data_IF_038128018238
#
_entry.id   IF_038128018238
#
_cell.length_a   1.000
_cell.length_b   1.000
_cell.length_c   1.000
_cell.angle_alpha   90.00
_cell.angle_beta   90.00
_cell.angle_gamma   90.00
#
_symmetry.space_group_name_H-M   'P 1'
#
loop_
_entity.id
_entity.type
_entity.pdbx_description
1 polymer ?
#
# COMPACT_ATOMS: atom_id res chain seq x y z
N UNK A 1 10.99 5.02 33.75
CA UNK A 1 9.45 6.18 33.92
C UNK A 1 8.83 5.88 33.02
N UNK A 2 8.35 5.04 31.83
CA UNK A 2 7.14 5.68 30.86
C UNK A 2 5.90 6.69 31.06
N UNK A 3 6.01 7.96 30.52
CA UNK A 3 5.18 8.86 31.62
C UNK A 3 4.13 8.18 30.41
N UNK A 4 2.78 8.01 30.61
CA UNK A 4 1.74 8.13 30.10
C UNK A 4 1.01 9.26 30.46
N UNK A 5 1.03 10.24 29.87
CA UNK A 5 -0.33 11.09 29.11
C UNK A 5 -1.33 10.95 28.77
N UNK A 6 -2.34 11.02 29.83
CA UNK A 6 -3.68 10.45 29.91
C UNK A 6 -4.31 10.82 28.96
N UNK A 7 -5.01 10.28 27.91
CA UNK A 7 -5.67 10.22 26.64
C UNK A 7 -7.06 11.28 26.67
N UNK A 8 -6.55 11.81 27.98
CA UNK A 8 -8.25 12.79 28.24
C UNK A 8 -7.47 14.06 27.89
N UNK A 9 -6.20 14.40 28.15
CA UNK A 9 -5.95 16.08 28.41
C UNK A 9 -5.29 16.56 27.10
N UNK A 10 -5.38 17.82 26.79
CA UNK A 10 -5.13 18.31 25.51
C UNK A 10 -3.53 18.71 25.92
N UNK A 11 -2.85 17.58 24.86
CA UNK A 11 -1.42 18.06 25.18
C UNK A 11 -1.16 19.41 24.35
N UNK A 12 -1.86 20.75 24.49
CA UNK A 12 -1.64 22.03 24.14
C UNK A 12 -1.21 22.49 25.53
N UNK A 13 0.33 22.23 25.94
CA UNK A 13 1.14 22.92 26.18
C UNK A 13 1.42 23.21 28.02
N UNK A 14 2.01 21.92 28.59
CA UNK A 14 3.06 22.37 29.54
C UNK A 14 3.23 23.60 30.05
N UNK A 15 3.20 25.04 30.26
CA UNK A 15 4.15 26.08 29.63
C UNK A 15 4.87 25.94 31.30
N UNK A 16 5.04 24.45 31.64
CA UNK A 16 6.24 24.55 33.14
C UNK A 16 7.39 24.23 32.30
N UNK A 17 8.27 24.90 32.38
CA UNK A 17 9.70 24.30 32.54
C UNK A 17 10.36 24.51 30.91
N UNK A 18 9.95 25.13 29.63
CA UNK A 18 11.45 25.35 28.17
C UNK A 18 11.36 24.05 27.60
N UNK A 19 10.91 22.79 27.64
CA UNK A 19 10.90 21.68 27.19
C UNK A 19 9.54 21.19 26.28
N UNK A 20 9.65 21.64 25.03
CA UNK A 20 8.37 20.49 24.35
C UNK A 20 8.52 18.70 24.33
N UNK A 21 7.98 18.35 25.44
CA UNK A 21 8.30 17.17 25.23
C UNK A 21 7.25 16.50 23.98
N UNK A 22 7.72 16.12 22.85
CA UNK A 22 7.37 15.48 21.97
C UNK A 22 7.63 13.77 22.45
N UNK A 23 6.41 13.27 22.66
CA UNK A 23 6.21 11.75 22.78
C UNK A 23 6.12 11.14 21.75
N UNK A 24 7.19 9.75 21.53
CA UNK A 24 7.45 9.48 20.47
C UNK A 24 5.75 8.52 19.41
N UNK A 25 5.85 8.90 18.31
CA UNK A 25 4.62 8.26 17.90
C UNK A 25 4.91 6.73 17.78
N UNK A 26 3.37 5.97 18.65
CA UNK A 26 3.73 4.43 18.42
C UNK A 26 3.52 3.73 17.53
N UNK A 27 4.19 2.97 17.03
CA UNK A 27 4.14 1.49 16.27
C UNK A 27 2.82 1.25 16.20
N UNK A 28 2.76 0.58 15.23
CA UNK A 28 0.89 -0.41 14.34
C UNK A 28 1.07 -1.48 15.95
N UNK A 29 2.39 -2.06 16.28
CA UNK A 29 2.44 -3.40 16.85
C UNK A 29 1.21 -2.62 18.22
N UNK A 30 2.51 -1.44 19.02
CA UNK A 30 1.97 -1.14 20.21
C UNK A 30 0.74 -0.62 20.18
N UNK A 31 -0.13 -0.19 19.12
CA UNK A 31 -1.01 0.12 19.02
C UNK A 31 -1.92 -0.51 19.18
N UNK A 32 -1.98 -1.98 18.59
CA UNK A 32 -2.78 -3.44 18.23
C UNK A 32 -2.81 -3.45 19.47
N UNK A 33 -1.15 -3.86 20.42
CA UNK A 33 -1.36 -4.22 22.14
C UNK A 33 -2.35 -3.64 22.85
N UNK A 34 -1.88 -2.29 22.37
CA UNK A 34 -2.92 -1.10 23.52
C UNK A 34 -4.32 -1.69 23.49
N UNK A 35 -4.33 -1.30 22.07
CA UNK A 35 -6.17 -1.70 21.72
C UNK A 35 -6.65 -3.32 22.70
N UNK A 36 -5.83 -3.93 22.69
CA UNK A 36 -5.66 -5.73 23.02
C UNK A 36 -5.85 -5.74 24.80
N UNK A 37 -4.71 -4.88 25.23
CA UNK A 37 -4.81 -4.49 26.59
C UNK A 37 -5.70 -4.16 27.32
N UNK A 38 -6.23 -2.90 26.56
CA UNK A 38 -7.41 -2.17 27.25
C UNK A 38 -8.93 -2.45 26.66
N UNK A 39 -8.67 -3.59 25.80
CA UNK A 39 -10.16 -4.14 25.60
C UNK A 39 -11.00 -2.98 24.96
N UNK A 40 -10.13 -2.49 24.14
CA UNK A 40 -10.98 -0.98 23.21
C UNK A 40 -11.68 -1.94 22.02
N UNK A 41 -12.75 -1.18 21.61
CA UNK A 41 -13.61 -1.57 20.60
C UNK A 41 -13.18 -1.68 18.94
N UNK A 42 -11.74 -1.29 18.90
CA UNK A 42 -11.38 -1.62 17.46
C UNK A 42 -10.65 -3.12 17.10
N UNK A 43 -10.97 -3.98 15.82
CA UNK A 43 -10.41 -4.57 15.73
C UNK A 43 -8.79 -4.07 14.98
N UNK A 44 -7.80 -5.12 15.11
CA UNK A 44 -6.41 -4.80 14.51
C UNK A 44 -6.42 -4.13 12.86
N UNK A 45 -7.25 -4.53 12.48
CA UNK A 45 -7.42 -3.56 10.85
C UNK A 45 -7.61 -1.73 10.91
N UNK A 46 -9.05 -1.69 11.90
CA UNK A 46 -9.38 -0.66 12.20
C UNK A 46 -8.09 0.13 13.19
N UNK A 47 -7.45 -0.18 13.41
CA UNK A 47 -6.27 0.17 13.77
C UNK A 47 -5.47 0.36 12.89
N UNK A 48 -4.59 -0.20 12.18
CA UNK A 48 -4.13 -0.32 10.50
C UNK A 48 -4.41 1.06 10.09
N UNK A 49 -6.07 0.84 10.18
CA UNK A 49 -6.76 2.37 9.34
C UNK A 49 -6.09 3.22 9.50
N UNK A 50 -6.36 3.62 10.93
CA UNK A 50 -6.62 4.85 11.52
C UNK A 50 -4.48 5.19 11.72
N UNK A 51 -3.51 3.82 12.12
CA UNK A 51 -2.32 4.09 12.09
C UNK A 51 -2.34 4.94 10.66
N UNK A 52 -2.58 4.25 9.26
CA UNK A 52 -2.30 5.10 8.16
C UNK A 52 -2.93 6.29 7.59
N UNK A 53 -3.82 6.48 8.61
CA UNK A 53 -5.00 8.13 8.56
C UNK A 53 -3.34 9.10 9.76
N UNK A 54 -2.64 8.72 10.94
CA UNK A 54 -2.45 9.44 12.06
C UNK A 54 -1.43 9.36 12.26
N UNK A 55 -0.41 8.23 11.61
CA UNK A 55 0.95 7.83 11.90
C UNK A 55 1.64 7.32 13.40
N UNK A 56 0.58 6.62 14.42
CA UNK A 56 1.13 6.47 15.15
C UNK A 56 0.54 7.48 16.58
N UNK A 57 -0.24 8.38 16.50
CA UNK A 57 -0.49 9.55 17.17
C UNK A 57 -1.65 8.68 18.21
N UNK A 58 -1.66 8.14 18.75
CA UNK A 58 -2.54 7.22 20.21
C UNK A 58 -3.52 7.76 20.44
N UNK A 59 -3.52 9.23 20.90
CA UNK A 59 -4.58 9.77 20.59
C UNK A 59 -6.08 9.62 19.82
N UNK A 60 -5.71 10.29 18.22
CA UNK A 60 -6.11 10.00 17.02
C UNK A 60 -6.66 8.28 16.82
N UNK A 61 -5.82 7.16 16.77
CA UNK A 61 -5.85 6.22 16.37
C UNK A 61 -7.07 5.61 17.48
N UNK A 62 -7.16 6.20 19.06
CA UNK A 62 -8.06 5.50 19.74
C UNK A 62 -9.08 6.10 20.25
N UNK A 63 -9.44 7.47 19.15
CA UNK A 63 -10.77 8.54 18.99
C UNK A 63 -11.98 8.09 19.01
N UNK A 64 -12.55 7.88 20.04
CA UNK A 64 -14.26 6.65 20.28
C UNK A 64 -15.01 7.76 19.65
N UNK A 65 -15.18 9.14 19.91
CA UNK A 65 -15.77 10.51 18.85
C UNK A 65 -15.84 9.96 17.13
N UNK A 66 -16.98 9.51 16.29
CA UNK A 66 -17.10 9.62 15.09
C UNK A 66 -17.06 11.04 14.78
N UNK A 67 -17.87 11.54 15.73
CA UNK A 67 -17.48 13.42 15.08
C UNK A 67 -16.73 14.35 15.44
N UNK A 68 -15.50 13.75 15.84
CA UNK A 68 -14.36 14.70 16.23
C UNK A 68 -13.37 13.86 14.96
N UNK A 69 -13.78 12.61 14.70
CA UNK A 69 -12.40 11.97 13.82
C UNK A 69 -12.52 12.71 12.47
N UNK A 70 -13.63 13.16 12.08
CA UNK A 70 -13.58 14.28 10.33
C UNK A 70 -12.53 15.74 10.77
N UNK A 71 -12.81 15.85 11.76
CA UNK A 71 -12.50 16.80 12.25
C UNK A 71 -10.72 17.18 12.23
N UNK A 72 -10.61 16.15 12.51
CA UNK A 72 -8.80 15.72 12.81
C UNK A 72 -8.24 15.35 11.73
N UNK A 73 -8.51 14.75 10.87
CA UNK A 73 -8.63 14.30 9.62
C UNK A 73 -8.64 15.83 8.69
N UNK A 74 -9.22 16.28 8.52
CA UNK A 74 -9.27 18.10 8.26
C UNK A 74 -8.45 18.64 8.53
N UNK A 75 -8.46 18.60 9.55
CA UNK A 75 -7.34 19.84 9.98
C UNK A 75 -5.28 19.00 9.62
N UNK A 76 -5.32 17.97 9.48
CA UNK A 76 -4.54 16.96 8.77
C UNK A 76 -4.48 17.32 7.40
N UNK A 77 -5.45 17.33 6.62
CA UNK A 77 -5.09 17.28 5.03
C UNK A 77 -5.80 19.17 4.95
N UNK A 78 -5.67 19.55 5.62
CA UNK A 78 -6.42 21.02 4.82
C UNK A 78 -5.04 22.09 4.36
N UNK A 79 -3.62 21.60 5.44
CA UNK A 79 -2.99 22.19 4.89
C UNK A 79 -2.00 22.19 3.49
N UNK A 80 -2.12 20.87 3.50
CA UNK A 80 -1.87 19.75 2.13
C UNK A 80 -2.75 20.89 0.96
N UNK A 81 -3.76 21.50 1.37
CA UNK A 81 -4.04 21.65 -0.27
C UNK A 81 -4.07 22.90 -0.05
N UNK A 82 -3.69 23.66 0.70
CA UNK A 82 -3.41 25.44 0.23
C UNK A 82 -1.17 25.29 -0.05
N UNK A 83 -0.80 24.48 -0.37
CA UNK A 83 0.69 24.54 -0.40
C UNK A 83 0.53 24.33 -2.13
N UNK A 84 1.27 26.06 -2.22
CA UNK A 84 1.59 26.47 -4.21
C UNK A 84 2.51 26.73 -4.38
N UNK A 85 3.68 26.60 -3.97
CA UNK A 85 5.19 27.15 -4.29
C UNK A 85 5.96 26.04 -2.93
N UNK A 86 7.11 26.53 -3.77
CA UNK A 86 8.53 26.01 -3.06
C UNK A 86 9.01 26.28 -1.49
N UNK A 87 8.28 27.76 -1.62
CA UNK A 87 8.49 28.59 -0.05
C UNK A 87 7.45 28.29 0.79
N UNK A 88 5.93 27.38 0.24
CA UNK A 88 4.87 27.38 0.94
C UNK A 88 5.32 25.84 1.58
N UNK A 89 5.78 25.01 0.95
CA UNK A 89 6.61 23.56 1.49
C UNK A 89 7.92 23.77 2.19
N UNK A 90 8.76 24.72 2.31
CA UNK A 90 9.79 24.60 3.04
C UNK A 90 8.76 25.42 4.26
N UNK A 91 7.93 26.27 4.06
CA UNK A 91 7.31 26.78 5.66
C UNK A 91 6.81 26.01 6.56
N UNK A 92 6.42 24.27 5.76
CA UNK A 92 5.59 23.56 6.19
C UNK A 92 6.27 22.01 6.81
N UNK A 93 7.53 22.16 6.17
CA UNK A 93 8.49 20.90 6.67
C UNK A 93 9.83 21.13 7.08
N UNK A 94 10.33 22.73 7.06
CA UNK A 94 11.42 23.34 7.99
C UNK A 94 10.63 24.17 9.59
N UNK A 95 9.56 24.41 9.11
CA UNK A 95 8.63 25.59 10.15
C UNK A 95 9.26 27.30 9.84
N UNK A 96 8.50 28.09 10.10
CA UNK A 96 8.89 29.16 10.79
C UNK A 96 8.67 29.53 12.10
N UNK A 97 9.41 30.38 12.68
CA UNK A 97 9.25 30.64 13.80
C UNK A 97 7.78 31.04 13.99
N UNK A 98 6.99 30.87 14.92
CA UNK A 98 5.88 31.33 15.58
C UNK A 98 4.76 30.60 14.37
N UNK A 99 5.10 29.71 13.64
CA UNK A 99 4.23 28.93 12.43
C UNK A 99 4.21 27.57 12.96
N UNK A 100 3.57 26.84 14.04
CA UNK A 100 3.23 25.44 14.62
C UNK A 100 2.55 25.00 13.45
N UNK A 101 2.06 25.04 12.79
CA UNK A 101 1.34 23.86 11.42
C UNK A 101 2.62 22.82 11.20
N UNK A 102 3.70 23.39 11.18
CA UNK A 102 4.81 22.01 11.02
C UNK A 102 4.09 20.85 12.02
N UNK A 103 4.06 21.04 12.78
CA UNK A 103 4.20 20.08 13.79
C UNK A 103 2.81 19.34 13.94
N UNK A 104 2.01 19.59 12.69
CA UNK A 104 0.97 18.97 12.68
C UNK A 104 1.11 17.71 10.97
N UNK A 105 2.65 18.05 10.66
CA UNK A 105 2.93 17.35 9.72
C UNK A 105 4.12 16.55 9.74
N UNK A 106 4.97 16.78 11.19
CA UNK A 106 6.20 16.05 11.24
C UNK A 106 5.62 15.58 12.64
N UNK A 107 6.82 14.56 12.82
CA UNK A 107 6.46 13.78 14.36
C UNK A 107 8.09 13.87 14.30
N UNK A 108 8.62 14.16 15.29
CA UNK A 108 10.10 14.07 15.74
C UNK A 108 10.57 12.26 16.45
N UNK A 109 11.11 11.98 15.61
CA UNK A 109 11.85 10.66 15.91
C UNK A 109 13.69 10.34 16.47
N UNK A 110 13.40 9.85 17.42
CA UNK A 110 15.03 9.84 18.75
C UNK A 110 15.84 8.86 17.13
N UNK A 111 17.06 9.55 17.26
CA UNK A 111 18.29 8.87 16.61
C UNK A 111 18.75 7.60 17.51
N UNK A 112 19.39 7.02 17.13
CA UNK A 112 20.41 6.02 18.05
C UNK A 112 20.15 5.84 19.67
N UNK A 113 21.15 6.58 20.24
CA UNK A 113 20.77 6.88 21.80
C UNK A 113 20.05 7.59 22.19
N UNK A 114 19.24 8.25 21.42
CA UNK A 114 18.27 9.56 21.61
C UNK A 114 18.49 10.70 22.02
N UNK A 115 19.77 11.08 22.02
CA UNK A 115 19.90 12.65 22.18
C UNK A 115 20.09 13.36 20.57
N UNK A 116 19.77 12.76 19.92
CA UNK A 116 19.19 13.42 18.20
C UNK A 116 18.37 12.96 17.63
N UNK A 117 17.87 13.79 17.12
CA UNK A 117 15.98 13.45 16.64
C UNK A 117 16.06 13.70 14.93
N UNK A 118 15.57 13.24 14.46
CA UNK A 118 14.82 13.10 12.87
C UNK A 118 13.31 13.74 13.05
N UNK A 119 13.03 14.41 11.82
CA UNK A 119 11.86 14.74 11.94
C UNK A 119 11.01 13.74 10.31
N UNK A 120 9.92 13.16 10.70
CA UNK A 120 9.36 12.36 9.49
C UNK A 120 7.78 12.84 9.74
N UNK A 121 7.08 12.38 8.73
CA UNK A 121 5.79 12.88 8.14
C UNK A 121 5.23 11.97 8.63
N UNK A 122 4.12 13.05 9.47
CA UNK A 122 3.14 11.98 10.29
C UNK A 122 2.33 11.33 10.32
N UNK A 123 1.63 10.44 8.69
CA UNK A 123 1.64 9.41 7.88
C UNK A 123 1.31 9.07 6.78
N UNK A 124 0.94 8.02 6.26
CA UNK A 124 1.34 7.29 5.05
C UNK A 124 0.38 8.34 4.30
N UNK A 125 -1.27 8.49 4.69
CA UNK A 125 -1.88 9.35 4.33
C UNK A 125 -1.24 10.60 3.97
N UNK A 126 -0.75 11.52 4.86
CA UNK A 126 -0.47 12.63 4.53
C UNK A 126 0.90 12.61 3.45
N UNK A 127 1.59 11.95 3.31
CA UNK A 127 2.02 11.71 2.33
C UNK A 127 1.79 11.44 1.21
N UNK A 128 0.92 10.44 0.70
CA UNK A 128 0.31 10.39 -0.72
C UNK A 128 -0.69 11.71 -1.35
N UNK A 129 -0.83 12.44 0.09
CA UNK A 129 -2.22 13.65 -0.43
C UNK A 129 -0.75 14.71 -0.56
N UNK A 130 0.07 14.88 0.47
CA UNK A 130 1.22 15.94 -0.13
C UNK A 130 1.79 15.64 -1.38
N UNK A 131 2.06 14.36 -1.78
CA UNK A 131 3.17 13.97 -2.89
C UNK A 131 1.75 14.36 -4.18
N UNK A 132 0.61 13.61 -4.26
CA UNK A 132 -0.83 14.69 -5.32
C UNK A 132 -0.60 15.61 -5.35
N UNK A 133 -0.55 16.90 -4.39
CA UNK A 133 -0.65 18.41 -4.64
C UNK A 133 0.78 18.31 -4.81
N UNK A 134 1.96 18.15 -5.02
CA UNK A 134 3.30 18.59 -5.47
C UNK A 134 3.47 18.05 -6.45
N UNK A 135 3.09 16.96 -6.79
CA UNK A 135 2.67 16.70 -8.75
C UNK A 135 1.88 17.46 -9.30
N UNK A 136 0.97 17.96 -8.66
CA UNK A 136 -0.21 18.87 -9.59
C UNK A 136 0.08 20.27 -9.67
N UNK A 137 1.23 20.96 -8.68
CA UNK A 137 1.91 21.95 -8.48
C UNK A 137 3.25 22.53 -9.71
N UNK A 138 3.86 21.20 -9.22
CA UNK A 138 5.19 21.03 -10.43
C UNK A 138 4.83 20.52 -11.71
N UNK A 139 3.46 20.45 -12.52
CA UNK A 139 2.74 19.89 -13.56
C UNK A 139 3.16 18.76 -13.69
N UNK A 140 3.56 17.89 -13.21
CA UNK A 140 4.24 16.45 -13.44
C UNK A 140 6.03 16.70 -13.97
N UNK A 141 6.50 17.19 -14.02
CA UNK A 141 8.01 17.81 -13.94
C UNK A 141 8.29 17.19 -13.00
N UNK A 142 9.12 15.87 -12.83
CA UNK A 142 9.85 14.75 -12.18
C UNK A 142 11.50 16.05 -11.45
N UNK A 143 12.15 16.43 -12.41
CA UNK A 143 12.96 17.03 -11.86
C UNK A 143 13.08 18.21 -11.08
N UNK A 144 11.65 18.78 -11.47
CA UNK A 144 11.47 19.79 -10.48
C UNK A 144 11.25 19.57 -9.22
N UNK A 145 10.43 18.19 -9.13
CA UNK A 145 10.08 17.82 -7.41
C UNK A 145 11.87 17.18 -6.36
N UNK A 146 12.53 17.07 -7.64
CA UNK A 146 13.87 16.47 -7.32
C UNK A 146 15.16 17.75 -6.27
N UNK A 147 14.46 18.76 -7.41
CA UNK A 147 15.34 19.78 -6.63
C UNK A 147 14.92 20.41 -5.45
N UNK A 148 13.43 20.33 -5.62
CA UNK A 148 12.27 20.92 -4.21
C UNK A 148 12.61 19.98 -2.94
N UNK A 149 12.21 18.99 -3.34
CA UNK A 149 12.63 17.71 -2.48
C UNK A 149 13.98 17.50 -1.86
N UNK A 150 15.20 18.62 -2.36
CA UNK A 150 16.29 17.80 -1.85
C UNK A 150 16.64 18.83 -0.28
N UNK A 151 17.40 17.88 0.48
CA UNK A 151 17.72 18.20 1.85
C UNK A 151 16.38 18.86 2.68
N UNK A 152 15.01 18.45 2.42
CA UNK A 152 14.04 18.13 3.05
C UNK A 152 13.83 16.82 3.65
N UNK A 153 13.32 17.09 5.21
CA UNK A 153 12.68 15.45 6.04
C UNK A 153 11.83 14.97 4.88
N UNK A 154 12.28 13.49 4.99
CA UNK A 154 11.48 12.58 4.55
C UNK A 154 11.46 12.70 2.87
N UNK A 155 12.10 13.58 2.07
CA UNK A 155 11.97 14.31 0.93
C UNK A 155 12.85 12.84 0.06
N UNK A 156 13.32 11.67 0.01
CA UNK A 156 13.53 10.62 -0.30
C UNK A 156 11.80 9.80 -0.52
N UNK A 157 11.31 9.59 0.47
CA UNK A 157 9.73 8.66 0.56
C UNK A 157 9.04 9.71 -0.29
N UNK A 158 9.09 11.13 -0.16
CA UNK A 158 8.24 12.01 -0.89
C UNK A 158 8.49 12.04 -2.56
N UNK A 159 9.55 11.74 -2.63
CA UNK A 159 10.16 11.46 -4.28
C UNK A 159 9.82 10.13 -4.80
N UNK A 160 9.61 9.29 -3.83
CA UNK A 160 9.04 7.93 -4.34
C UNK A 160 7.26 7.86 -4.72
N UNK A 161 6.47 8.82 -3.45
CA UNK A 161 5.51 8.70 -3.65
C UNK A 161 4.58 9.47 -4.69
N UNK A 162 5.76 10.87 -5.16
CA UNK A 162 5.16 11.58 -6.11
C UNK A 162 5.01 10.88 -7.85
N UNK A 163 6.34 9.10 -7.49
CA UNK A 163 6.39 8.44 -8.95
C UNK A 163 5.21 7.83 -9.10
N UNK A 164 4.67 7.36 -7.69
CA UNK A 164 3.86 6.64 -7.71
C UNK A 164 2.19 7.19 -8.09
N UNK A 165 2.09 8.64 -7.58
CA UNK A 165 1.39 9.39 -7.83
C UNK A 165 1.03 9.72 -9.51
N UNK A 166 2.48 9.66 -9.77
CA UNK A 166 3.07 10.32 -11.77
C UNK A 166 2.53 9.12 -12.02
N UNK A 167 2.95 7.88 -11.99
CA UNK A 167 2.24 6.52 -12.99
C UNK A 167 0.76 6.85 -12.78
N UNK A 168 0.16 6.01 -11.83
CA UNK A 168 -1.17 5.89 -11.38
C UNK A 168 -1.97 6.81 -12.05
N UNK A 169 -1.12 8.01 -12.43
CA UNK A 169 -2.09 9.47 -12.84
C UNK A 169 -2.17 9.06 -14.67
N UNK A 170 -1.03 8.57 -15.06
CA UNK A 170 -0.90 8.60 -16.71
C UNK A 170 -1.57 6.82 -16.97
N UNK A 171 -1.57 6.14 -15.91
CA UNK A 171 -2.21 5.12 -16.32
C UNK A 171 -3.69 5.24 -16.46
N UNK A 172 -4.70 5.97 -15.39
CA UNK A 172 -5.87 6.18 -15.01
C UNK A 172 -5.88 6.98 -16.52
N UNK A 173 -5.57 7.83 -17.07
CA UNK A 173 -5.67 8.80 -18.22
C UNK A 173 -5.71 8.21 -19.86
N UNK A 174 -5.37 6.95 -19.32
CA UNK A 174 -5.20 5.82 -20.80
C UNK A 174 -3.98 6.28 -21.46
N UNK A 175 -2.76 6.62 -20.82
CA UNK A 175 -1.95 6.87 -21.29
C UNK A 175 -1.10 5.64 -22.54
N UNK A 176 -0.71 5.64 -23.56
CA UNK A 176 -0.15 3.97 -24.21
C UNK A 176 1.30 4.21 -23.48
N UNK A 177 1.56 3.07 -22.82
CA UNK A 177 2.27 2.56 -21.84
C UNK A 177 3.74 1.99 -22.98
N UNK A 178 4.79 2.46 -23.00
CA UNK A 178 6.31 1.69 -23.75
C UNK A 178 7.02 0.86 -22.66
N UNK A 179 7.10 -0.72 -22.96
CA UNK A 179 7.87 -0.84 -21.72
C UNK A 179 8.97 -1.73 -22.84
N UNK A 180 10.11 -2.35 -21.72
CA UNK A 180 11.12 -3.07 -22.26
C UNK A 180 11.03 -4.55 -21.57
N UNK A 181 10.95 -5.67 -22.17
CA UNK A 181 10.72 -6.92 -21.57
C UNK A 181 11.96 -7.41 -21.09
N UNK A 182 12.04 -8.23 -20.11
CA UNK A 182 13.03 -8.39 -19.31
C UNK A 182 13.96 -10.01 -19.51
N UNK A 183 13.33 -10.88 -20.22
CA UNK A 183 13.32 -11.99 -20.74
C UNK A 183 14.12 -11.87 -22.12
N UNK A 184 14.19 -10.79 -22.88
CA UNK A 184 14.25 -10.96 -24.41
C UNK A 184 15.85 -9.44 -24.36
N UNK A 185 16.76 -9.33 -24.68
CA UNK A 185 17.81 -8.30 -24.29
C UNK A 185 17.53 -7.44 -25.51
N UNK A 186 16.68 -7.63 -26.29
CA UNK A 186 17.08 -7.03 -27.84
C UNK A 186 15.48 -6.30 -28.57
N UNK A 187 14.59 -6.22 -27.98
CA UNK A 187 13.13 -6.39 -28.39
C UNK A 187 12.91 -4.81 -28.03
N UNK A 188 12.94 -4.04 -29.22
CA UNK A 188 12.14 -3.09 -28.93
C UNK A 188 11.45 -2.92 -28.11
N UNK A 189 11.21 -1.60 -27.43
CA UNK A 189 9.68 -1.67 -26.24
C UNK A 189 8.42 -2.10 -26.79
N UNK A 190 7.65 -2.72 -26.17
CA UNK A 190 6.23 -3.29 -26.38
C UNK A 190 5.33 -1.79 -26.13
N UNK A 191 4.16 -1.71 -26.72
CA UNK A 191 3.51 -0.91 -26.88
C UNK A 191 2.02 -1.37 -26.04
N UNK A 192 2.03 -1.14 -24.64
CA UNK A 192 0.55 -1.84 -25.08
C UNK A 192 -0.65 -0.54 -24.76
N UNK A 193 -1.90 -0.79 -25.25
CA UNK A 193 -2.80 0.52 -25.06
C UNK A 193 -3.52 0.42 -24.27
N UNK A 194 -3.91 1.44 -23.14
CA UNK A 194 -4.45 1.54 -21.72
C UNK A 194 -5.57 2.54 -22.29
N UNK A 195 -6.61 1.58 -21.95
CA UNK A 195 -8.19 2.72 -22.14
C UNK A 195 -8.34 3.58 -20.54
N UNK A 196 -8.77 5.05 -21.18
CA UNK A 196 -9.27 6.08 -19.90
C UNK A 196 -10.18 5.28 -19.02
N UNK A 197 -9.64 5.18 -17.76
CA UNK A 197 -10.74 5.30 -16.91
C UNK A 197 -11.03 6.55 -16.15
N UNK A 198 -12.54 6.63 -15.96
CA UNK A 198 -13.38 7.95 -15.52
C UNK A 198 -13.05 8.35 -14.38
N UNK A 199 -12.55 7.64 -13.14
CA UNK A 199 -11.68 7.38 -11.71
C UNK A 199 -11.03 7.12 -11.48
N UNK A 200 -10.18 6.52 -10.32
CA UNK A 200 -9.43 5.71 -10.09
C UNK A 200 -10.00 4.96 -9.30
N UNK A 201 -10.27 3.57 -9.71
CA UNK A 201 -10.64 2.76 -8.89
C UNK A 201 -9.27 2.68 -7.29
N UNK A 202 -9.77 2.89 -6.23
CA UNK A 202 -8.81 2.58 -4.80
C UNK A 202 -9.70 1.35 -4.37
N UNK A 203 -8.87 0.54 -4.35
CA UNK A 203 -9.41 -0.66 -3.65
C UNK A 203 -8.61 -1.35 -2.37
N UNK A 204 -9.30 -2.14 -1.24
CA UNK A 204 -8.08 -2.59 -0.31
C UNK A 204 -8.26 -3.99 -1.01
N UNK A 205 -7.05 -4.90 -0.33
CA UNK A 205 -7.16 -6.29 -0.46
C UNK A 205 -8.31 -7.57 -0.03
N UNK A 206 -8.91 -6.92 0.86
CA UNK A 206 -10.11 -7.59 1.40
C UNK A 206 -11.76 -7.60 0.61
N UNK A 207 -11.33 -6.14 -0.43
CA UNK A 207 -12.63 -5.59 -1.39
C UNK A 207 -12.26 -6.37 -3.06
N UNK A 208 -11.13 -7.46 -2.88
CA UNK A 208 -11.14 -8.23 -4.05
C UNK A 208 -11.77 -9.14 -4.54
N UNK A 209 -12.66 -8.86 -5.26
CA UNK A 209 -14.52 -9.91 -5.89
C UNK A 209 -13.78 -9.49 -7.38
N UNK A 210 -14.78 -10.20 -8.04
CA UNK A 210 -15.48 -10.50 -9.45
C UNK A 210 -16.05 -9.04 -9.95
N UNK A 211 -16.44 -8.65 -9.00
CA UNK A 211 -17.14 -7.25 -8.90
C UNK A 211 -16.52 -6.35 -9.09
N UNK A 212 -15.55 -6.11 -8.98
CA UNK A 212 -14.22 -5.06 -8.93
C UNK A 212 -13.83 -4.67 -10.35
N UNK A 213 -13.83 -5.69 -11.25
CA UNK A 213 -13.81 -5.67 -12.57
C UNK A 213 -14.91 -4.78 -13.32
N UNK A 214 -16.18 -4.70 -12.59
CA UNK A 214 -17.15 -3.82 -13.58
C UNK A 214 -16.09 -2.18 -13.14
N UNK A 215 -15.53 -1.90 -12.66
CA UNK A 215 -15.79 -0.08 -12.03
C UNK A 215 -14.68 0.34 -12.62
N UNK A 216 -14.56 -0.20 -13.56
CA UNK A 216 -13.54 0.25 -15.02
C UNK A 216 -12.05 -0.75 -15.40
N UNK A 217 -11.35 -0.08 -16.15
CA UNK A 217 -10.38 -1.00 -16.70
C UNK A 217 -9.27 -0.72 -15.45
N UNK A 218 -9.22 0.24 -14.84
CA UNK A 218 -7.46 0.58 -13.78
C UNK A 218 -8.03 0.79 -12.41
N UNK A 219 -7.47 -0.47 -11.58
CA UNK A 219 -7.32 -0.26 -10.44
C UNK A 219 -6.12 -0.14 -9.90
N UNK A 220 -6.45 1.07 -8.21
CA UNK A 220 -5.04 1.07 -7.64
C UNK A 220 -5.00 0.39 -6.04
N UNK A 221 -4.23 0.27 -5.65
CA UNK A 221 -4.01 -0.38 -4.30
C UNK A 221 -4.19 0.47 -2.87
N UNK A 222 -4.69 0.33 -2.38
CA UNK A 222 -4.70 1.82 -1.31
C UNK A 222 -3.60 1.44 -0.36
N UNK A 223 -3.07 0.57 0.09
CA UNK A 223 -1.58 0.55 0.75
C UNK A 223 -0.85 -0.50 -0.04
N UNK A 224 0.45 -0.03 0.08
CA UNK A 224 1.25 -0.74 -0.44
C UNK A 224 2.13 -2.51 0.29
N UNK A 225 0.50 -3.20 1.34
CA UNK A 225 1.20 -4.44 1.84
C UNK A 225 0.64 -5.23 1.25
N UNK A 226 0.33 -5.16 0.36
CA UNK A 226 0.25 -6.23 -0.46
C UNK A 226 1.24 -7.20 -1.75
N UNK A 227 1.58 -8.13 -1.88
CA UNK A 227 3.04 -8.99 -1.40
C UNK A 227 2.85 -8.96 -3.02
N UNK A 228 3.50 -7.36 -3.51
CA UNK A 228 4.16 -7.24 -4.83
C UNK A 228 3.40 -6.75 -5.89
N UNK A 229 2.02 -6.34 -5.33
CA UNK A 229 1.94 -5.06 -6.70
C UNK A 229 1.12 -3.55 -6.00
N UNK A 230 1.32 -2.82 -6.90
CA UNK A 230 0.84 -1.44 -6.57
C UNK A 230 -1.04 -1.20 -7.35
N UNK A 231 -0.97 -1.80 -8.42
CA UNK A 231 -2.04 -2.29 -8.81
C UNK A 231 -2.02 -2.96 -10.16
N UNK A 232 -3.94 -3.16 -10.63
CA UNK A 232 -3.98 -3.68 -12.02
C UNK A 232 -4.86 -2.86 -12.99
N UNK A 233 -4.07 -3.08 -14.15
CA UNK A 233 -5.28 -2.46 -15.15
C UNK A 233 -6.09 -4.18 -15.83
N UNK A 234 -7.12 -4.25 -16.01
CA UNK A 234 -8.30 -5.41 -17.01
C UNK A 234 -8.72 -4.77 -18.30
N UNK A 235 -8.31 -5.08 -19.53
CA UNK A 235 -9.25 -4.38 -20.39
C UNK A 235 -10.52 -4.49 -20.57
N UNK A 236 -11.30 -3.66 -20.65
CA UNK A 236 -12.71 -3.90 -20.09
C UNK A 236 -13.38 -4.62 -21.91
N UNK A 237 -13.10 -6.47 -22.03
CA UNK A 237 -14.13 -6.92 -22.70
C UNK A 237 -15.15 -6.27 -23.20
N UNK A 238 -15.98 -6.30 -24.38
CA UNK A 238 -17.58 -5.81 -24.61
C UNK A 238 -18.56 -7.16 -24.24
N UNK A 239 -19.30 -6.96 -23.53
CA UNK A 239 -20.53 -8.16 -23.30
C UNK A 239 -20.25 -8.75 -24.49
N UNK A 240 -19.98 -9.86 -23.97
CA UNK A 240 -20.23 -10.99 -25.31
C UNK A 240 -18.84 -12.06 -25.90
N UNK A 241 -17.92 -10.87 -25.68
CA UNK A 241 -16.45 -11.41 -26.20
C UNK A 241 -15.75 -12.07 -25.57
N UNK A 242 -14.91 -13.52 -26.00
CA UNK A 242 -14.00 -14.20 -25.12
C UNK A 242 -12.73 -13.56 -25.14
N UNK A 243 -11.96 -12.90 -24.82
CA UNK A 243 -10.57 -12.57 -25.28
C UNK A 243 -9.54 -13.43 -26.45
N UNK A 244 -9.22 -12.86 -26.98
CA UNK A 244 -8.49 -13.34 -28.85
C UNK A 244 -7.49 -13.42 -27.97
N UNK A 245 -6.45 -14.71 -27.87
CA UNK A 245 -5.30 -15.34 -26.99
C UNK A 245 -4.22 -14.56 -27.44
N UNK A 246 -4.40 -13.59 -28.90
CA UNK A 246 -2.76 -12.70 -29.14
C UNK A 246 -2.61 -11.68 -29.65
N UNK A 247 -3.94 -11.30 -28.73
CA UNK A 247 -3.89 -9.51 -28.80
C UNK A 247 -2.51 -9.34 -27.52
N UNK A 248 -2.06 -8.47 -28.28
CA UNK A 248 -1.08 -7.96 -27.04
C UNK A 248 -1.72 -6.81 -25.78
N UNK A 249 -2.91 -6.47 -26.62
CA UNK A 249 -3.64 -5.28 -26.57
C UNK A 249 -4.85 -5.87 -24.82
N UNK A 250 -5.11 -7.28 -24.94
CA UNK A 250 -6.25 -8.17 -24.36
C UNK A 250 -5.40 -8.48 -23.51
N UNK A 251 -4.60 -8.12 -22.43
CA UNK A 251 -3.48 -8.83 -21.13
C UNK A 251 -3.48 -7.83 -20.21
N UNK A 252 -4.24 -8.11 -19.12
CA UNK A 252 -4.36 -8.30 -17.86
C UNK A 252 -2.90 -7.44 -17.44
N UNK A 253 -2.74 -6.48 -16.74
CA UNK A 253 -1.28 -5.86 -16.54
C UNK A 253 -1.29 -5.69 -15.00
N UNK A 254 -0.10 -6.19 -14.55
CA UNK A 254 0.08 -6.17 -12.72
C UNK A 254 1.01 -5.41 -12.95
N UNK A 255 0.94 -3.82 -12.72
CA UNK A 255 1.98 -2.94 -11.84
C UNK A 255 2.79 -2.86 -10.23
N UNK A 256 4.37 -2.46 -10.74
CA UNK A 256 4.64 -2.76 -9.30
C UNK A 256 5.55 -1.20 -9.47
N UNK A 257 5.59 -0.36 -8.13
CA UNK A 257 6.67 0.72 -8.46
C UNK A 257 7.39 0.44 -7.74
N UNK A 258 8.81 0.17 -8.36
CA UNK A 258 10.20 -0.05 -7.73
C UNK A 258 11.31 1.00 -7.95
N UNK A 259 11.90 1.42 -6.39
CA UNK A 259 12.51 2.46 -6.15
C UNK A 259 13.82 1.42 -6.08
N UNK A 260 14.31 0.38 -6.00
CA UNK A 260 15.33 -0.81 -6.31
C UNK A 260 15.18 -1.48 -7.64
N UNK A 261 17.00 -2.06 -7.95
CA UNK A 261 16.66 -2.80 -9.24
C UNK A 261 16.36 -4.08 -8.85
N UNK A 262 15.96 -4.61 -7.44
CA UNK A 262 15.77 -5.95 -7.19
C UNK A 262 14.77 -5.64 -6.04
N UNK A 263 13.69 -6.80 -6.41
CA UNK A 263 12.86 -6.15 -5.86
C UNK A 263 11.71 -7.85 -6.10
N UNK A 264 12.16 -8.88 -5.42
CA UNK A 264 11.81 -10.08 -5.47
C UNK A 264 10.05 -9.91 -5.56
N UNK A 265 9.27 -10.43 -6.20
CA UNK A 265 8.00 -10.82 -7.04
C UNK A 265 7.79 -12.22 -5.88
N UNK A 266 6.22 -12.17 -4.81
CA UNK A 266 5.59 -13.15 -3.97
C UNK A 266 4.85 -13.53 -4.83
N UNK A 267 4.80 -14.68 -5.58
CA UNK A 267 3.61 -16.01 -6.50
C UNK A 267 2.48 -15.78 -5.59
N UNK A 268 2.36 -15.86 -4.22
CA UNK A 268 1.04 -15.96 -3.45
C UNK A 268 0.22 -14.74 -3.73
N UNK A 269 0.91 -13.37 -3.77
CA UNK A 269 0.02 -12.36 -4.02
C UNK A 269 -0.60 -12.40 -5.63
N UNK A 270 0.15 -12.42 -6.51
CA UNK A 270 -0.53 -12.63 -7.60
C UNK A 270 -1.63 -13.77 -8.18
N UNK A 271 -1.17 -15.10 -7.42
CA UNK A 271 -2.26 -16.27 -7.17
C UNK A 271 -3.54 -16.01 -6.65
N UNK A 272 -3.41 -15.05 -5.37
CA UNK A 272 -4.93 -14.38 -4.88
C UNK A 272 -5.25 -13.43 -5.36
N UNK A 273 -4.84 -12.71 -6.42
CA UNK A 273 -5.52 -11.24 -7.11
C UNK A 273 -6.26 -12.38 -8.09
N UNK A 274 -5.84 -12.91 -8.84
CA UNK A 274 -6.28 -13.85 -9.93
C UNK A 274 -7.10 -14.77 -9.63
N UNK A 275 -7.37 -15.21 -8.31
CA UNK A 275 -8.02 -16.00 -8.00
C UNK A 275 -9.04 -15.25 -7.32
N UNK A 276 -8.64 -14.38 -6.92
CA UNK A 276 -10.98 -13.40 -6.40
C UNK A 276 -10.93 -12.55 -7.96
N UNK A 277 -10.13 -12.94 -8.39
CA UNK A 277 -11.00 -11.60 -10.22
C UNK A 277 -11.63 -12.83 -10.90
N UNK A 278 -11.00 -14.21 -10.46
CA UNK A 278 -11.64 -15.54 -11.44
C UNK A 278 -11.34 -15.69 -12.95
N UNK A 279 -9.80 -15.06 -12.75
CA UNK A 279 -9.02 -15.14 -13.85
C UNK A 279 -7.43 -15.85 -13.48
N UNK A 280 -7.82 -16.99 -12.78
CA UNK A 280 -7.32 -18.00 -12.30
C UNK A 280 -6.39 -19.26 -13.44
N UNK A 281 -7.77 -19.70 -14.05
CA UNK A 281 -7.65 -20.53 -14.94
C UNK A 281 -7.03 -20.16 -16.35
N UNK A 282 -7.61 -18.91 -16.27
CA UNK A 282 -7.37 -18.45 -18.14
C UNK A 282 -5.99 -18.01 -18.06
N UNK A 283 -5.11 -17.23 -16.75
CA UNK A 283 -3.80 -17.60 -17.07
C UNK A 283 -2.82 -18.25 -17.07
N UNK A 284 -3.42 -19.15 -16.02
CA UNK A 284 -3.17 -20.83 -16.31
C UNK A 284 -3.17 -21.51 -17.23
N UNK A 285 -4.04 -21.14 -18.13
CA UNK A 285 -4.01 -21.77 -19.66
C UNK A 285 -3.02 -21.56 -20.48
N UNK A 286 -2.85 -20.07 -20.29
CA UNK A 286 -1.70 -19.49 -21.34
C UNK A 286 -1.41 -18.16 -20.13
N UNK A 287 0.04 -18.43 -19.99
CA UNK A 287 0.29 -16.98 -18.77
C UNK A 287 0.83 -15.73 -19.70
N UNK A 288 0.73 -15.70 -20.96
CA UNK A 288 0.98 -14.42 -21.79
C UNK A 288 -0.31 -13.88 -21.90
N UNK A 289 -1.56 -14.43 -21.05
CA UNK A 289 -2.87 -13.36 -20.42
C UNK A 289 -2.61 -11.95 -19.97
N UNK A 290 -1.44 -12.62 -19.07
CA UNK A 290 -0.98 -11.31 -18.04
C UNK A 290 -0.01 -10.92 -18.42
N UNK A 291 0.53 -9.72 -17.79
CA UNK A 291 2.39 -9.29 -18.11
C UNK A 291 2.64 -8.18 -16.72
N UNK A 292 3.72 -8.59 -15.95
CA UNK A 292 4.21 -7.81 -14.63
C UNK A 292 5.02 -6.69 -15.62
N UNK A 293 4.60 -5.34 -14.81
CA UNK A 293 4.82 -4.36 -15.38
C UNK A 293 5.50 -3.46 -13.56
N UNK A 294 6.57 -3.43 -14.66
CA UNK A 294 7.82 -2.48 -12.86
C UNK A 294 8.39 -1.62 -13.68
N UNK A 295 7.32 -0.23 -12.59
CA UNK A 295 7.76 1.54 -13.04
C UNK A 295 9.08 1.32 -11.85
N UNK A 296 10.24 2.18 -12.86
CA UNK A 296 11.16 2.50 -12.49
C UNK A 296 11.68 3.59 -12.54
N UNK A 297 12.61 4.28 -12.31
CA UNK A 297 13.30 6.08 -12.61
C UNK A 297 13.98 5.42 -13.91
N UNK A 298 14.13 6.70 -14.22
CA UNK A 298 14.91 6.52 -15.48
C UNK A 298 16.33 6.29 -15.65
N UNK A 299 16.98 6.76 -14.55
CA UNK A 299 18.13 6.49 -13.94
C UNK A 299 18.10 5.09 -13.27
N UNK A 300 18.85 4.10 -13.72
CA UNK A 300 19.38 2.51 -13.85
C UNK A 300 18.10 1.91 -14.21
N UNK A 301 17.41 2.23 -15.44
CA UNK A 301 16.19 1.15 -16.06
C UNK A 301 17.58 0.52 -16.54
N UNK A 302 18.39 0.74 -17.15
CA UNK A 302 19.33 -0.16 -18.07
C UNK A 302 19.49 -1.47 -17.37
N UNK A 303 19.79 -1.12 -15.94
CA UNK A 303 20.35 -2.26 -14.96
C UNK A 303 19.43 -2.94 -14.32
N UNK A 304 17.82 -2.57 -14.48
CA UNK A 304 16.99 -3.48 -14.40
C UNK A 304 16.68 -4.76 -14.63
N UNK A 305 16.48 -5.76 -13.98
CA UNK A 305 16.97 -7.29 -14.65
C UNK A 305 15.37 -7.62 -14.16
N UNK A 306 15.34 -9.33 -14.66
CA UNK A 306 13.96 -9.92 -14.44
C UNK A 306 14.22 -10.22 -12.85
N UNK A 307 12.99 -10.36 -12.01
CA UNK A 307 12.67 -10.54 -10.58
C UNK A 307 12.82 -11.00 -10.27
N UNK A 308 13.38 -12.38 -9.42
CA UNK A 308 12.53 -13.24 -8.58
C UNK A 308 11.62 -13.42 -8.14
N UNK A 309 10.90 -14.46 -8.80
CA UNK A 309 9.66 -15.23 -7.88
C UNK A 309 10.02 -16.18 -6.74
N UNK A 310 9.25 -15.42 -5.81
CA UNK A 310 9.23 -16.46 -4.43
C UNK A 310 7.96 -17.22 -4.46
N UNK A 311 8.13 -18.85 -4.50
CA UNK A 311 7.33 -19.40 -4.15
C UNK A 311 7.11 -20.25 -3.07
N UNK A 312 7.67 -19.58 -2.09
CA UNK A 312 7.21 -19.99 -0.64
C UNK A 312 6.20 -18.72 0.37
N UNK A 313 5.40 -19.18 0.92
CA UNK A 313 4.38 -18.39 1.88
C UNK A 313 4.61 -18.15 3.37
N UNK A 314 4.07 -16.83 3.54
CA UNK A 314 5.19 -16.77 5.15
C UNK A 314 5.09 -17.56 5.77
N UNK A 315 3.74 -17.91 5.74
CA UNK A 315 3.12 -19.15 6.61
C UNK A 315 4.14 -20.55 6.57
N UNK A 316 5.13 -20.83 5.66
CA UNK A 316 5.69 -21.90 5.30
C UNK A 316 6.95 -22.05 6.49
N UNK A 317 7.25 -21.11 7.38
CA UNK A 317 8.23 -21.28 8.42
C UNK A 317 7.62 -20.05 9.67
N UNK A 318 6.39 -20.18 10.15
CA UNK A 318 6.70 -19.58 11.62
C UNK A 318 5.81 -21.21 12.15
N UNK A 319 5.94 -21.92 13.42
CA UNK A 319 5.73 -22.51 13.74
C UNK A 319 4.13 -22.43 14.57
N UNK A 320 4.59 -20.64 14.81
CA UNK A 320 3.56 -20.05 16.15
C UNK A 320 2.54 -19.14 14.90
N UNK A 321 1.27 -18.47 15.10
CA UNK A 321 0.60 -17.36 14.89
C UNK A 321 1.31 -16.52 15.70
N UNK A 322 2.13 -16.07 16.37
CA UNK A 322 2.45 -15.16 17.00
C UNK A 322 3.53 -14.12 16.39
N UNK A 323 4.03 -14.82 15.38
CA UNK A 323 5.40 -15.26 14.08
C UNK A 323 4.78 -14.58 13.20
N UNK A 324 3.92 -14.55 12.92
CA UNK A 324 3.44 -14.35 11.59
C UNK A 324 2.91 -12.45 11.73
N UNK A 325 3.69 -12.52 10.12
CA UNK A 325 4.28 -11.35 9.83
C UNK A 325 2.39 -10.50 9.86
N UNK A 326 2.12 -9.45 10.48
CA UNK A 326 0.33 -9.00 10.28
C UNK A 326 -0.54 -9.35 11.09
N UNK A 327 -0.19 -9.94 11.64
CA UNK A 327 -1.06 -10.78 13.13
C UNK A 327 -0.86 -9.77 14.13
N UNK A 328 -1.75 -9.19 14.60
CA UNK A 328 -1.75 -8.18 15.36
C UNK A 328 -2.28 -8.53 17.19
N UNK A 329 -2.00 -7.83 18.40
CA UNK A 329 -2.52 -8.41 18.98
C UNK A 329 -3.84 -8.68 19.29
N UNK A 330 -4.43 -7.56 18.85
CA UNK A 330 -6.22 -8.23 19.49
C UNK A 330 -6.50 -9.31 18.38
N UNK A 331 -5.95 -9.89 17.34
CA UNK A 331 -5.90 -10.98 16.29
C UNK A 331 -5.75 -12.05 17.21
N UNK A 332 -4.55 -11.54 18.21
CA UNK A 332 -3.72 -13.09 18.67
C UNK A 332 -4.73 -13.35 19.90
N UNK A 333 -5.13 -12.27 20.75
CA UNK A 333 -6.62 -12.61 21.96
C UNK A 333 -7.08 -13.06 21.13
N UNK A 334 -7.84 -13.07 20.15
CA UNK A 334 -8.96 -13.71 19.35
C UNK A 334 -8.70 -14.73 19.03
N UNK A 335 -8.05 -15.28 18.25
CA UNK A 335 -7.06 -16.48 18.34
C UNK A 335 -7.14 -17.59 18.93
N UNK A 336 -6.21 -16.91 20.37
CA UNK A 336 -6.15 -17.48 21.78
C UNK A 336 -7.55 -18.06 22.53
N UNK A 337 -8.38 -17.07 22.51
CA UNK A 337 -9.92 -17.85 22.78
C UNK A 337 -10.77 -18.83 21.98
N UNK A 338 -10.11 -18.67 20.86
CA UNK A 338 -10.85 -19.93 20.16
C UNK A 338 -9.77 -21.45 19.63
N UNK A 339 -8.73 -21.18 20.89
CA UNK A 339 -7.35 -22.30 20.84
C UNK A 339 -7.05 -22.22 19.92
N UNK A 340 -6.18 -21.20 18.79
CA UNK A 340 -5.45 -21.52 17.77
C UNK A 340 -4.02 -20.99 18.43
N UNK A 341 -3.07 -22.06 18.42
CA UNK A 341 -1.81 -21.53 18.97
C UNK A 341 -0.48 -21.50 17.98
N UNK A 342 -0.90 -22.54 17.09
CA UNK A 342 -0.06 -23.10 16.30
C UNK A 342 -1.00 -22.69 14.87
N UNK A 343 -0.11 -22.87 13.15
CA UNK A 343 -0.21 -22.08 12.25
C UNK A 343 -1.51 -23.64 12.23
N UNK A 344 -0.94 -25.11 12.21
CA UNK A 344 -2.30 -26.02 12.03
C UNK A 344 -3.57 -26.03 13.02
N UNK A 345 -3.25 -25.29 14.02
CA UNK A 345 -4.32 -25.28 14.68
C UNK A 345 -5.28 -24.38 14.41
N UNK A 346 -4.76 -23.27 12.88
CA UNK A 346 -5.68 -22.46 12.55
C UNK A 346 -6.26 -22.31 11.41
N UNK A 347 -5.44 -23.83 10.22
CA UNK A 347 -6.21 -24.34 9.39
C UNK A 347 -7.26 -25.10 9.52
N UNK A 348 -7.17 -26.09 10.83
CA UNK A 348 -7.80 -26.79 11.17
C UNK A 348 -9.61 -25.80 11.47
N UNK A 349 -9.19 -24.80 12.44
CA UNK A 349 -10.48 -23.92 12.32
C UNK A 349 -10.79 -22.94 11.42
N UNK A 350 -10.05 -22.65 10.61
CA UNK A 350 -10.29 -22.05 9.41
C UNK A 350 -11.31 -22.68 8.49
N UNK A 351 -11.33 -24.15 8.30
CA UNK A 351 -12.53 -25.44 8.11
C UNK A 351 -13.81 -25.42 8.70
N UNK A 352 -13.84 -25.55 10.24
CA UNK A 352 -14.64 -25.40 10.87
C UNK A 352 -15.62 -23.95 10.55
N UNK A 353 -15.10 -22.90 10.57
CA UNK A 353 -15.35 -21.64 10.40
C UNK A 353 -16.28 -21.31 9.01
N UNK A 354 -15.38 -22.12 8.12
CA UNK A 354 -15.83 -21.69 6.81
C UNK A 354 -17.47 -23.32 6.30
N UNK A 355 -17.34 -23.82 7.10
CA UNK A 355 -18.51 -24.88 7.39
C UNK A 355 -19.76 -24.93 8.50
N UNK A 356 -18.95 -22.99 9.22
CA UNK A 356 -20.38 -22.92 9.92
C UNK A 356 -20.26 -23.72 11.13
N UNK A 357 -19.19 -24.66 11.46
CA UNK A 357 -19.42 -25.16 13.06
C UNK A 357 -18.38 -24.16 14.20
N UNK A 358 -17.85 -23.11 13.40
CA UNK A 358 -17.20 -22.52 14.46
C UNK A 358 -18.15 -21.02 14.42
N UNK A 359 -18.98 -20.66 15.82
CA UNK A 359 -19.89 -19.47 15.76
C UNK A 359 -18.80 -18.19 16.82
N UNK A 360 -18.69 -16.82 16.07
CA UNK A 360 -17.74 -16.08 16.98
C UNK A 360 -18.49 -15.35 17.90
N UNK A 361 -18.02 -15.26 19.22
CA UNK A 361 -19.64 -14.28 20.13
C UNK A 361 -19.84 -13.10 19.95
N UNK A 362 -18.55 -12.22 19.02
CA UNK A 362 -18.90 -10.67 19.12
C UNK A 362 -18.17 -10.00 17.59
N UNK A 363 -18.82 -8.73 17.01
CA UNK A 363 -18.15 -8.75 15.93
C UNK A 363 -16.97 -8.06 16.00
N UNK A 364 -16.39 -8.09 16.57
CA UNK A 364 -14.45 -7.43 16.62
C UNK A 364 -14.03 -8.82 16.72
N UNK A 365 -14.62 -10.28 17.53
CA UNK A 365 -13.86 -10.99 17.02
C UNK A 365 -13.88 -11.75 15.68
N UNK A 366 -14.88 -11.29 15.33
CA UNK A 366 -15.46 -11.62 13.46
C UNK A 366 -14.11 -11.10 12.86
N UNK A 367 -14.19 -9.69 13.00
CA UNK A 367 -13.51 -8.82 12.15
C UNK A 367 -11.71 -9.29 12.35
N UNK A 368 -11.55 -9.90 13.43
CA UNK A 368 -10.47 -10.38 14.13
C UNK A 368 -9.76 -11.64 13.63
N UNK A 369 -10.89 -12.45 13.13
CA UNK A 369 -11.08 -13.74 12.89
C UNK A 369 -10.62 -13.61 11.41
N UNK A 370 -11.39 -12.83 10.31
CA UNK A 370 -11.07 -12.61 9.36
C UNK A 370 -9.71 -12.33 8.33
N UNK A 371 -9.03 -11.59 9.42
CA UNK A 371 -7.89 -11.24 9.20
C UNK A 371 -6.82 -12.30 9.01
N UNK A 372 -6.70 -13.80 10.01
CA UNK A 372 -5.87 -14.49 9.97
C UNK A 372 -6.14 -15.87 8.80
N UNK A 373 -7.72 -15.44 8.47
CA UNK A 373 -8.23 -16.37 7.27
C UNK A 373 -7.85 -15.48 6.23
N UNK A 374 -7.60 -13.95 5.81
CA UNK A 374 -7.37 -13.57 4.25
C UNK A 374 -5.81 -13.91 4.61
N UNK A 375 -5.07 -13.67 5.23
CA UNK A 375 -3.62 -14.15 5.63
C UNK A 375 -3.50 -15.78 5.21
N UNK A 376 -4.34 -16.55 5.48
CA UNK A 376 -4.20 -17.68 5.00
C UNK A 376 -4.29 -18.35 3.41
N UNK A 377 -5.37 -17.43 3.33
CA UNK A 377 -6.21 -17.93 1.90
C UNK A 377 -4.77 -17.43 0.90
N UNK A 378 -3.97 -16.04 1.40
CA UNK A 378 -3.26 -15.14 0.27
C UNK A 378 -1.68 -16.08 0.52
N UNK A 379 -1.14 -16.11 1.03
CA UNK A 379 0.25 -16.62 1.93
C UNK A 379 0.21 -18.76 1.34
N UNK A 380 -1.15 -19.10 1.71
CA UNK A 380 -0.94 -20.58 1.98
C UNK A 380 -1.59 -21.20 0.95
N UNK A 381 -3.23 -20.84 0.87
CA UNK A 381 -3.84 -21.84 0.25
C UNK A 381 -4.21 -21.56 -1.68
N UNK A 382 -3.29 -20.40 -1.68
CA UNK A 382 -2.91 -19.85 -3.37
C UNK A 382 -1.47 -20.54 -3.75
N UNK A 383 -0.63 -21.06 -2.74
CA UNK A 383 0.60 -22.07 -3.26
C UNK A 383 0.35 -24.08 -3.13
N UNK A 384 -0.47 -24.26 -3.13
CA UNK A 384 -1.22 -25.55 -2.78
C UNK A 384 -1.19 -26.29 -3.92
N UNK A 385 -1.07 -25.71 -4.93
CA UNK A 385 -0.89 -26.50 -6.49
C UNK A 385 0.43 -25.81 -6.99
N UNK A 386 1.07 -26.77 -7.59
CA UNK A 386 2.44 -26.25 -8.02
C UNK A 386 2.64 -25.96 -9.23
N UNK A 387 1.19 -25.94 -10.08
CA UNK A 387 1.24 -25.51 -11.36
C UNK A 387 0.44 -24.22 -11.41
N UNK A 388 0.19 -23.33 -10.33
CA UNK A 388 0.01 -22.05 -10.14
C UNK A 388 1.24 -21.63 -9.92
N UNK A 389 2.24 -21.68 -9.34
CA UNK A 389 3.23 -21.83 -8.88
C UNK A 389 4.16 -21.26 -10.60
N UNK A 390 4.43 -22.30 -10.81
CA UNK A 390 4.75 -22.62 -12.66
C UNK A 390 4.08 -21.71 -13.30
N UNK A 391 3.34 -20.88 -13.46
CA UNK A 391 2.32 -19.82 -14.65
C UNK A 391 2.51 -18.79 -14.05
N UNK A 392 2.94 -18.45 -12.46
CA UNK A 392 3.56 -16.94 -12.16
C UNK A 392 5.07 -16.81 -12.59
N UNK A 393 5.98 -17.62 -12.65
CA UNK A 393 7.40 -17.82 -13.37
C UNK A 393 6.92 -17.64 -14.95
N UNK A 394 5.99 -18.02 -15.70
CA UNK A 394 5.99 -17.93 -17.40
C UNK A 394 5.11 -17.04 -17.42
N UNK A 395 4.91 -15.64 -16.18
CA UNK A 395 4.04 -14.79 -16.91
C UNK A 395 5.37 -13.41 -17.24
N UNK A 396 5.21 -12.92 -18.53
CA UNK A 396 6.24 -12.09 -19.04
C UNK A 396 6.11 -10.84 -18.09
N UNK A 397 7.71 -10.76 -17.89
CA UNK A 397 8.02 -9.52 -17.02
C UNK A 397 8.61 -8.47 -17.88
N UNK A 398 8.08 -6.80 -17.75
CA UNK A 398 8.10 -6.01 -18.24
C UNK A 398 9.15 -4.95 -17.13
N UNK A 399 10.08 -3.51 -17.77
CA UNK A 399 10.25 -2.66 -17.03
C UNK A 399 9.72 -1.56 -17.97
N UNK A 400 9.24 -0.27 -17.65
CA UNK A 400 8.69 1.32 -17.86
C UNK A 400 9.29 2.30 -17.09
N UNK A 401 9.22 3.09 -17.83
CA UNK A 401 10.16 4.03 -17.13
C UNK A 401 8.65 5.69 -16.91
N UNK A 402 8.50 6.32 -15.89
CA UNK A 402 7.72 7.08 -16.08
C UNK A 402 8.51 8.52 -16.76
N UNK A 403 9.61 8.43 -17.22
CA UNK A 403 10.17 9.74 -18.08
C UNK A 403 9.44 9.98 -19.32
N UNK A 404 9.93 11.36 -19.92
CA UNK A 404 9.35 12.08 -21.15
C UNK A 404 9.45 10.79 -21.85
N UNK A 405 10.69 10.11 -22.09
CA UNK A 405 11.23 9.64 -23.92
C UNK A 405 10.33 8.40 -24.01
N UNK A 406 9.46 7.58 -23.43
CA UNK A 406 8.55 6.48 -23.73
C UNK A 406 6.91 7.13 -23.82
N UNK A 407 6.63 7.49 -23.46
CA UNK A 407 4.98 8.11 -23.37
C UNK A 407 4.87 9.05 -24.14
N UNK A 408 4.50 9.05 -25.18
CA UNK A 408 4.07 10.33 -26.33
C UNK A 408 2.88 11.23 -25.48
N UNK A 409 2.96 12.42 -26.03
CA UNK A 409 2.44 13.43 -25.95
C UNK A 409 1.61 13.28 -27.17
N UNK A 410 0.49 12.27 -27.61
CA UNK A 410 0.21 12.93 -28.96
C UNK A 410 -0.65 13.96 -28.13
N UNK A 411 -0.17 15.38 -29.22
CA UNK A 411 -0.96 16.65 -29.35
C UNK A 411 -2.35 16.44 -29.42
N UNK A 412 -3.11 17.24 -29.20
CA UNK A 412 -3.68 17.57 -30.21
C UNK A 412 -3.80 18.11 -31.84
N UNK A 413 -4.60 17.43 -32.25
CA UNK A 413 -4.41 17.86 -33.64
C UNK A 413 -6.03 18.50 -33.74
#
# INVERSE_FOLDING_TARGET
MVVFTSPTDPLRLSWRYRHTYYLPPWTLEELQLAASVLDYPFSDDKIENRFWKFGGVARNCFMLDPGRLPCELDELTKPTEVITCREALDKLLVGVPMDDRHRYFLHYEPKGDGRQWDTKLVSAMVREKLAKRLFSIIKGRMNQAQDLLLGIPDGESLRRSILEVRVHTKLQRGRPLIARRLDVATERGTRFKIVKSAEMDIFQSNELTTALLNNGPYHKLKQNNFLSMDGFYFPVLPVGETPSLDEKDKRILLFRIADSTTLPVRASGIIYLLKKLGLLDMVKANPKHAAQIFFHPAVGLKDFNRQQILSNGICTSPKRVDEVEGIGSGTLKTLRTYNVKKIADLEEKIDDFQNGNLTLEDEKDRENWLRPVRLWEQEVQCLDDPANVKMVDEIPQYVASSGKAQLYDVGAA
#
